data_IF_561680614363
#
_entry.id   IF_561680614363
#
_cell.length_a   1.000
_cell.length_b   1.000
_cell.length_c   1.000
_cell.angle_alpha   90.00
_cell.angle_beta   90.00
_cell.angle_gamma   90.00
#
_symmetry.space_group_name_H-M   'P 1'
#
loop_
_entity.id
_entity.type
_entity.pdbx_description
1 polymer ?
#
# COMPACT_ATOMS: atom_id res chain seq x y z
N UNK A 1 -18.90 -1.62 -21.93
CA UNK A 1 -18.47 -0.37 -21.29
C UNK A 1 -17.10 -0.18 -20.96
N UNK A 2 -16.17 0.16 -21.98
CA UNK A 2 -14.64 0.00 -21.43
C UNK A 2 -14.51 1.60 -20.81
N UNK A 3 -14.17 1.83 -20.05
CA UNK A 3 -13.45 2.71 -18.96
C UNK A 3 -12.01 3.13 -19.90
N UNK A 4 -11.90 4.59 -20.75
CA UNK A 4 -11.16 5.32 -20.99
C UNK A 4 -10.16 5.36 -19.82
N UNK A 5 -9.11 4.42 -19.65
CA UNK A 5 -7.99 4.29 -19.08
C UNK A 5 -7.49 5.36 -19.07
N UNK A 6 -7.00 6.45 -20.01
CA UNK A 6 -6.29 7.51 -20.50
C UNK A 6 -5.48 8.39 -19.74
N UNK A 7 -5.59 8.23 -18.27
CA UNK A 7 -4.78 9.12 -17.47
C UNK A 7 -5.02 8.74 -16.15
N UNK A 8 -4.61 7.77 -15.06
CA UNK A 8 -5.01 7.21 -13.53
C UNK A 8 -3.46 7.92 -13.16
N UNK A 9 -3.99 8.88 -12.30
CA UNK A 9 -2.71 9.69 -11.73
C UNK A 9 -2.30 8.74 -10.34
N UNK A 10 -1.54 8.50 -10.59
CA UNK A 10 -0.87 7.07 -9.57
C UNK A 10 -0.88 8.19 -8.40
N UNK A 11 -1.09 6.95 -6.89
CA UNK A 11 -1.60 7.28 -5.60
C UNK A 11 -2.92 8.17 -5.47
N UNK A 12 -3.86 8.74 -6.39
CA UNK A 12 -4.90 9.37 -6.44
C UNK A 12 -5.71 8.12 -6.14
N UNK A 13 -7.41 8.68 -5.82
CA UNK A 13 -8.12 7.87 -5.16
C UNK A 13 -9.10 7.07 -5.96
N UNK A 14 -9.34 7.40 -7.83
CA UNK A 14 -9.27 6.57 -8.51
C UNK A 14 -8.12 5.19 -8.21
N UNK A 15 -7.00 5.66 -8.46
CA UNK A 15 -5.73 4.58 -8.26
C UNK A 15 -6.06 3.41 -7.25
N UNK A 16 -5.91 4.01 -5.58
CA UNK A 16 -6.16 3.50 -5.05
C UNK A 16 -7.62 2.31 -4.79
N UNK A 17 -8.68 2.65 -5.19
CA UNK A 17 -10.07 2.00 -5.94
C UNK A 17 -9.48 0.86 -7.05
N UNK A 18 -8.82 1.05 -7.88
CA UNK A 18 -8.28 -0.18 -9.15
C UNK A 18 -7.44 -0.58 -8.37
N UNK A 19 -6.74 -0.25 -7.12
CA UNK A 19 -5.61 -0.64 -6.65
C UNK A 19 -6.48 -1.97 -5.60
N UNK A 20 -7.23 -1.84 -5.33
CA UNK A 20 -8.06 -2.62 -4.24
C UNK A 20 -8.48 -3.57 -4.85
N UNK A 21 -9.44 -3.82 -7.00
CA UNK A 21 -9.54 -4.61 -7.61
C UNK A 21 -8.66 -5.64 -8.15
N UNK A 22 -7.32 -4.86 -8.36
CA UNK A 22 -6.56 -5.58 -8.91
C UNK A 22 -5.78 -6.74 -7.95
N UNK A 23 -5.51 -5.75 -6.33
CA UNK A 23 -5.24 -7.04 -5.55
C UNK A 23 -6.54 -8.12 -5.33
N UNK A 24 -7.44 -7.77 -4.95
CA UNK A 24 -8.80 -8.70 -4.81
C UNK A 24 -8.85 -9.43 -6.28
N UNK A 25 -7.84 -9.21 -6.96
CA UNK A 25 -8.21 -10.78 -8.23
C UNK A 25 -6.84 -11.25 -8.17
N UNK A 26 -5.90 -11.23 -7.23
CA UNK A 26 -4.87 -12.24 -6.53
C UNK A 26 -4.58 -13.02 -6.01
N UNK A 27 -5.25 -14.14 -5.88
CA UNK A 27 -5.52 -15.49 -5.25
C UNK A 27 -4.70 -16.25 -4.90
N UNK A 28 -3.24 -15.81 -5.47
CA UNK A 28 -1.68 -16.10 -5.21
C UNK A 28 -1.33 -15.60 -3.68
N UNK A 29 -1.90 -14.16 -4.05
CA UNK A 29 -1.00 -13.03 -3.05
C UNK A 29 -1.90 -12.61 -1.79
N UNK A 30 -3.05 -12.73 -1.67
CA UNK A 30 -4.24 -11.89 -0.55
C UNK A 30 -3.85 -12.61 0.51
N UNK A 31 -3.82 -14.06 0.68
CA UNK A 31 -3.68 -14.73 1.87
C UNK A 31 -2.09 -14.59 2.34
N UNK A 32 -1.34 -14.09 1.70
CA UNK A 32 -0.55 -14.01 2.59
C UNK A 32 -0.38 -12.17 3.21
N UNK A 33 -1.52 -11.48 3.38
CA UNK A 33 -1.80 -10.23 3.94
C UNK A 33 -3.19 -10.72 4.86
N UNK A 34 -3.48 -11.69 5.28
CA UNK A 34 -4.97 -12.26 5.85
C UNK A 34 -4.71 -11.46 6.96
N UNK A 35 -5.63 -11.24 7.95
CA UNK A 35 -5.36 -10.74 9.64
C UNK A 35 -4.69 -9.67 9.45
N UNK A 36 -4.27 -9.25 8.50
CA UNK A 36 -3.20 -7.98 8.55
C UNK A 36 -4.22 -6.45 9.15
N UNK A 37 -5.19 -6.30 9.10
CA UNK A 37 -6.37 -5.37 9.75
C UNK A 37 -5.99 -4.15 8.65
N UNK A 38 -6.05 -2.89 9.59
CA UNK A 38 -5.58 -1.68 8.99
C UNK A 38 -4.44 -1.05 9.04
N UNK A 39 -4.15 -0.57 7.87
CA UNK A 39 -2.77 -0.13 7.34
C UNK A 39 -2.74 1.34 6.81
N UNK A 40 -1.85 2.30 7.06
CA UNK A 40 -1.59 3.62 6.65
C UNK A 40 -0.74 3.69 5.43
N UNK A 41 -0.83 4.37 4.63
CA UNK A 41 0.23 4.88 3.59
C UNK A 41 0.07 6.10 3.45
N UNK A 42 1.05 6.85 3.93
CA UNK A 42 1.08 8.53 3.34
C UNK A 42 2.24 8.62 2.49
N UNK A 43 1.93 9.95 1.37
CA UNK A 43 2.72 10.56 0.68
C UNK A 43 3.39 11.50 1.10
N UNK A 44 4.27 11.69 1.76
CA UNK A 44 4.85 12.64 2.54
C UNK A 44 5.49 14.06 2.08
N UNK A 45 5.47 14.45 0.20
CA UNK A 45 6.15 15.32 -0.51
C UNK A 45 4.63 15.97 -1.22
N UNK A 46 4.02 17.27 -1.38
CA UNK A 46 3.54 17.62 -2.12
C UNK A 46 2.00 17.68 -0.96
N UNK A 47 0.71 17.52 -1.90
CA UNK A 47 -0.44 17.24 -1.12
C UNK A 47 -0.49 16.06 -0.27
N UNK A 48 -0.47 16.25 0.94
CA UNK A 48 -0.70 14.88 1.87
C UNK A 48 -1.67 14.48 1.65
N UNK A 49 -1.34 12.93 0.62
CA UNK A 49 -2.46 11.84 0.61
C UNK A 49 -1.90 11.07 1.63
N UNK A 50 -3.04 10.93 2.05
CA UNK A 50 -3.05 9.44 2.73
C UNK A 50 -4.00 8.56 2.70
N UNK A 51 -3.74 7.47 2.49
CA UNK A 51 -4.55 6.58 2.07
C UNK A 51 -4.50 5.00 3.60
N UNK A 52 -5.81 4.59 4.05
CA UNK A 52 -6.50 3.40 4.81
C UNK A 52 -6.41 2.66 4.40
N UNK A 53 -6.28 1.42 4.24
CA UNK A 53 -6.40 -0.01 3.58
C UNK A 53 -6.70 -0.83 4.81
N UNK A 54 -7.86 -1.70 4.48
CA UNK A 54 -8.72 -2.67 5.48
C UNK A 54 -8.28 -3.93 4.67
N UNK A 55 -7.91 -4.81 5.01
CA UNK A 55 -7.39 -6.14 4.94
C UNK A 55 -8.89 -7.30 6.11
N UNK A 56 -9.49 -7.53 5.11
CA UNK A 56 -9.79 -8.46 6.15
C UNK A 56 -9.36 -10.15 6.48
N UNK A 57 -9.98 -11.02 6.90
CA UNK A 57 -9.32 -12.34 7.56
C UNK A 57 -8.84 -13.02 6.69
N UNK A 58 -9.26 -12.61 5.42
CA UNK A 58 -8.90 -14.44 4.35
C UNK A 58 -7.56 -13.12 2.96
N UNK A 59 -7.63 -11.69 3.88
CA UNK A 59 -6.85 -10.92 2.91
C UNK A 59 -7.11 -10.21 1.71
N UNK A 60 -8.60 -10.19 1.62
CA UNK A 60 -9.27 -9.36 0.79
C UNK A 60 -9.23 -7.87 1.57
N UNK A 61 -8.65 -6.98 0.43
CA UNK A 61 -9.08 -5.49 0.94
C UNK A 61 -10.19 -5.10 0.84
N UNK A 62 -11.06 -4.83 1.59
CA UNK A 62 -12.64 -4.82 2.06
C UNK A 62 -12.91 -3.33 1.95
N UNK A 63 -11.87 -2.41 2.18
CA UNK A 63 -12.53 -0.74 2.41
C UNK A 63 -10.31 0.10 1.85
N UNK A 64 -10.96 1.21 1.58
CA UNK A 64 -10.07 1.64 0.76
C UNK A 64 -10.84 3.64 1.32
N UNK A 65 -10.02 3.77 2.42
CA UNK A 65 -10.45 5.72 2.79
C UNK A 65 -8.94 6.39 3.06
N UNK A 66 -9.37 7.66 1.48
CA UNK A 66 -8.69 9.26 1.60
C UNK A 66 -8.80 9.47 2.71
N UNK A 67 -7.87 9.52 3.64
CA UNK A 67 -8.07 10.05 4.82
C UNK A 67 -6.89 11.78 5.25
N UNK A 68 -7.76 12.20 5.64
CA UNK A 68 -7.35 13.63 6.07
C UNK A 68 -6.58 14.12 7.52
N UNK A 69 -7.08 12.98 8.59
CA UNK A 69 -6.40 12.81 9.89
C UNK A 69 -5.95 11.53 9.75
N UNK A 70 -4.76 11.13 10.49
CA UNK A 70 -4.18 10.30 10.24
C UNK A 70 -4.56 9.52 12.16
N UNK A 71 -5.05 8.13 11.75
CA UNK A 71 -4.92 7.43 13.51
C UNK A 71 -3.81 6.80 13.84
N UNK A 72 -2.78 7.62 14.58
CA UNK A 72 -1.75 7.44 14.82
C UNK A 72 -1.24 5.89 16.01
N UNK A 73 -2.74 5.48 15.86
CA UNK A 73 -2.73 4.14 16.59
C UNK A 73 -2.27 2.78 15.93
N UNK A 74 -2.59 3.56 14.41
CA UNK A 74 -2.49 2.10 13.32
C UNK A 74 -0.82 1.82 12.64
N UNK A 75 -0.57 1.48 12.34
CA UNK A 75 0.63 1.28 11.47
C UNK A 75 0.28 2.27 10.25
N UNK A 76 1.55 3.17 10.28
CA UNK A 76 1.85 3.96 9.37
C UNK A 76 3.05 3.50 8.03
N UNK A 77 2.96 3.87 7.00
CA UNK A 77 4.15 3.69 6.43
C UNK A 77 4.03 4.94 5.89
N UNK A 78 5.10 5.87 5.57
CA UNK A 78 5.68 7.20 5.05
C UNK A 78 6.60 7.69 4.51
N UNK A 79 6.31 7.70 3.05
CA UNK A 79 7.49 8.17 2.25
C UNK A 79 7.11 9.40 1.04
N UNK A 80 8.08 10.14 0.39
CA UNK A 80 8.06 10.82 -0.82
C UNK A 80 7.75 9.74 -1.93
N UNK A 81 6.86 10.31 -2.62
CA UNK A 81 6.73 9.69 -3.71
C UNK A 81 8.18 9.06 -4.49
N UNK A 82 9.03 9.89 -4.70
CA UNK A 82 10.22 8.97 -5.12
C UNK A 82 11.08 7.87 -4.63
N UNK A 83 10.56 7.89 -3.47
CA UNK A 83 10.91 6.13 -2.40
C UNK A 83 9.91 5.25 -2.43
N UNK A 84 8.47 5.42 -2.70
CA UNK A 84 7.52 4.75 -3.44
C UNK A 84 7.60 4.45 -4.33
N UNK A 85 7.90 4.97 -5.58
CA UNK A 85 8.20 4.40 -6.77
C UNK A 85 9.14 3.76 -6.99
N UNK A 86 10.57 3.55 -5.50
CA UNK A 86 11.71 2.84 -5.83
C UNK A 86 11.09 1.46 -5.52
N UNK A 87 10.23 1.34 -4.54
CA UNK A 87 9.19 0.32 -3.90
C UNK A 87 8.26 -0.68 -5.02
N UNK A 88 7.83 0.44 -5.71
CA UNK A 88 6.60 0.06 -6.38
C UNK A 88 7.56 -0.53 -7.89
N UNK A 89 8.69 0.04 -8.36
CA UNK A 89 9.31 -0.01 -9.57
C UNK A 89 10.77 -1.51 -8.82
N UNK A 90 10.01 -2.36 -7.80
CA UNK A 90 11.09 -3.23 -7.17
C UNK A 90 12.77 -3.21 -6.82
N UNK A 91 13.10 -1.81 -7.33
CA UNK A 91 14.65 -1.68 -6.81
C UNK A 91 15.18 -1.82 -5.48
N UNK A 92 13.80 -1.63 -4.20
CA UNK A 92 14.13 -2.26 -2.73
C UNK A 92 12.79 -3.11 -2.70
N UNK A 93 13.06 -4.12 -1.60
CA UNK A 93 11.57 -4.60 -1.06
C UNK A 93 11.31 -3.75 0.46
N UNK A 94 10.26 -3.92 0.86
CA UNK A 94 9.31 -3.52 1.66
C UNK A 94 10.20 -3.61 3.17
N UNK A 95 10.52 -4.91 3.28
CA UNK A 95 11.36 -4.98 4.87
C UNK A 95 12.45 -4.34 5.04
N UNK A 96 13.55 -4.04 3.70
CA UNK A 96 14.81 -3.12 3.79
C UNK A 96 14.14 -1.75 3.24
N UNK A 97 13.40 -1.43 2.58
CA UNK A 97 12.83 0.02 2.66
C UNK A 97 12.64 0.49 3.87
N UNK A 98 12.01 -0.11 4.66
CA UNK A 98 11.98 0.15 6.06
C UNK A 98 13.11 0.00 7.24
N UNK A 99 13.90 -0.76 6.56
CA UNK A 99 15.35 -1.28 7.85
C UNK A 99 16.16 0.31 7.44
N UNK A 100 16.12 0.76 6.06
CA UNK A 100 17.83 1.73 5.87
C UNK A 100 16.26 2.70 6.09
N UNK A 101 15.74 3.32 6.14
CA UNK A 101 14.54 4.67 6.27
C UNK A 101 14.21 5.20 4.62
N UNK A 102 14.16 4.35 3.89
CA UNK A 102 14.02 4.93 2.74
C UNK A 102 12.01 4.96 2.52
N UNK A 103 11.38 4.10 3.60
CA UNK A 103 10.13 4.31 3.91
C UNK A 103 10.06 4.37 5.23
N UNK A 104 9.84 5.24 5.60
CA UNK A 104 9.50 5.27 7.43
C UNK A 104 8.46 4.24 7.37
N UNK A 105 8.40 3.78 8.85
CA UNK A 105 7.16 3.00 9.28
C UNK A 105 6.84 3.58 11.02
N UNK A 106 5.68 3.49 11.33
CA UNK A 106 5.09 3.54 13.02
C UNK A 106 4.65 2.85 13.10
N UNK A 107 4.27 2.00 14.65
CA UNK A 107 3.99 0.85 14.92
C UNK A 107 4.88 0.16 15.51
N UNK A 108 3.18 -0.89 15.70
CA UNK A 108 4.02 -2.27 15.98
C UNK A 108 5.06 -3.09 15.13
N UNK A 109 6.77 -3.00 15.23
CA UNK A 109 7.76 -4.03 14.74
C UNK A 109 7.48 -5.36 14.34
N UNK A 110 6.28 -6.13 15.43
CA UNK A 110 5.52 -7.34 14.78
C UNK A 110 5.13 -7.56 13.78
N UNK A 111 4.57 -5.78 13.10
CA UNK A 111 4.12 -6.32 11.56
C UNK A 111 5.58 -6.32 10.80
N UNK A 112 5.90 -5.70 10.58
CA UNK A 112 7.77 -6.02 9.48
C UNK A 112 7.92 -7.34 10.27
N UNK A 113 8.15 -7.69 11.16
CA UNK A 113 8.40 -9.21 10.69
C UNK A 113 7.73 -10.43 10.34
N UNK A 114 6.52 -10.16 10.62
CA UNK A 114 5.53 -11.22 10.35
C UNK A 114 4.95 -10.98 8.66
N UNK A 115 4.70 -9.81 8.39
CA UNK A 115 4.22 -9.22 6.97
C UNK A 115 5.21 -8.54 6.00
N UNK A 116 6.61 -8.50 6.71
CA UNK A 116 7.57 -7.40 5.98
C UNK A 116 7.86 -7.84 4.21
N UNK A 117 8.29 -9.11 3.89
CA UNK A 117 8.26 -9.86 2.89
C UNK A 117 7.22 -10.48 2.34
N UNK A 118 6.11 -9.66 2.73
CA UNK A 118 4.38 -10.26 2.13
C UNK A 118 4.24 -8.99 1.19
N UNK A 119 4.61 -7.63 2.07
CA UNK A 119 4.51 -6.26 1.84
C UNK A 119 5.12 -5.75 0.17
N UNK A 120 6.04 -6.86 -0.20
CA UNK A 120 6.99 -6.96 -1.44
C UNK A 120 5.42 -7.32 -2.58
N UNK A 121 4.33 -8.37 -2.26
CA UNK A 121 3.28 -8.13 -3.47
C UNK A 121 2.77 -7.28 -3.64
N UNK A 122 2.33 -5.63 -2.67
CA UNK A 122 2.06 -4.61 -2.94
C UNK A 122 2.17 -3.96 -4.16
N UNK A 123 3.77 -4.09 -4.64
CA UNK A 123 4.49 -3.67 -5.83
C UNK A 123 3.92 -4.33 -7.04
N UNK A 124 4.12 -5.94 -6.71
CA UNK A 124 3.99 -6.97 -7.85
C UNK A 124 2.60 -6.57 -8.59
N UNK A 125 1.14 -5.89 -7.35
CA UNK A 125 -0.33 -5.69 -7.47
C UNK A 125 -0.02 -4.31 -8.47
N UNK A 126 0.70 -3.10 -7.81
CA UNK A 126 0.70 -1.70 -8.21
C UNK A 126 1.26 -1.60 -9.93
N UNK A 127 1.98 -2.53 -9.95
CA UNK A 127 2.86 -2.74 -11.22
C UNK A 127 2.27 -3.10 -12.42
N UNK A 128 0.80 -3.76 -12.18
CA UNK A 128 -0.47 -4.15 -13.07
C UNK A 128 -1.48 -3.03 -13.66
N UNK A 129 -1.27 -1.72 -12.46
CA UNK A 129 -1.96 -0.42 -12.69
C UNK A 129 -1.16 0.34 -13.10
N UNK A 130 -1.41 0.53 -14.54
CA UNK A 130 -0.62 1.19 -15.17
C UNK A 130 -1.19 2.31 -16.42
#
# INVERSE_FOLDING_TARGET
MTQDTSNIIRFSRDWWLLYQQAWNEQSEFKHKLKKLGKVIFCLTDGIEISVCLHWDEQGDIIEVDVIETIDESLPIFSAPEENWEQFINKEIGAAKAVLTGVIDYQGSFSIIMKYGRHFDYLADVAQKIT
#
